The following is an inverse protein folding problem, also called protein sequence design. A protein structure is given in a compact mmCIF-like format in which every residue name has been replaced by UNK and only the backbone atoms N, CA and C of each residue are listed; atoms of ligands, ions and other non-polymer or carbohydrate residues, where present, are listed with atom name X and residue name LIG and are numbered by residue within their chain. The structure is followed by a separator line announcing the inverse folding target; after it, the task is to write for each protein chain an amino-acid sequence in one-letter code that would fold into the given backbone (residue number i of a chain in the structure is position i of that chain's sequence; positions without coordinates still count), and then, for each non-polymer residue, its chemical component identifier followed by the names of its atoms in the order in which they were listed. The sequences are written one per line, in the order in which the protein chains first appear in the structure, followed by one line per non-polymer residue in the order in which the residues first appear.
data_IF_849430833188
#
_entry.id   IF_849430833188
#
_cell.length_a   1.000
_cell.length_b   1.000
_cell.length_c   1.000
_cell.angle_alpha   90.00
_cell.angle_beta   90.00
_cell.angle_gamma   90.00
#
_symmetry.space_group_name_H-M   'P 1'
#
loop_
_entity.id
_entity.type
_entity.pdbx_description
1 polymer ?
#
# COMPACT_ATOMS: atom_id res chain seq x y z
N UNK A 1 26.11 -5.35 8.89
CA UNK A 1 25.50 -4.66 9.50
C UNK A 1 24.25 -4.90 8.20
N UNK A 2 23.36 -5.05 9.34
CA UNK A 2 21.52 -5.08 8.71
C UNK A 2 21.34 -3.60 8.74
N UNK A 3 21.71 -2.66 7.56
CA UNK A 3 21.28 -1.51 8.05
C UNK A 3 19.68 -1.59 8.10
N UNK A 4 19.19 -0.77 8.69
CA UNK A 4 17.89 -0.69 9.34
C UNK A 4 17.52 -0.04 8.06
N UNK A 5 16.70 -1.05 7.33
CA UNK A 5 15.96 -0.85 5.88
C UNK A 5 14.75 -0.20 6.74
N UNK A 6 14.32 0.93 6.06
CA UNK A 6 13.48 2.13 6.55
C UNK A 6 11.99 1.61 5.39
N UNK A 7 11.17 1.12 5.86
CA UNK A 7 9.70 0.17 4.41
C UNK A 7 9.70 1.72 3.83
N UNK A 8 9.71 2.90 4.44
CA UNK A 8 8.98 4.07 3.68
C UNK A 8 10.12 4.49 2.26
N UNK A 9 11.31 4.51 2.52
CA UNK A 9 12.79 4.36 1.67
C UNK A 9 12.28 4.09 0.55
N UNK A 10 12.65 2.39 1.21
CA UNK A 10 12.70 1.25 0.21
C UNK A 10 11.21 1.39 -0.87
N UNK A 11 9.68 1.49 -0.04
CA UNK A 11 8.88 1.72 -0.84
C UNK A 11 9.30 3.17 -2.26
N UNK A 12 9.74 4.22 -1.78
CA UNK A 12 9.82 5.40 -2.40
C UNK A 12 10.59 4.83 -3.76
N UNK A 13 11.62 3.64 -3.39
CA UNK A 13 12.48 3.54 -4.34
C UNK A 13 11.76 2.91 -5.10
N UNK A 14 10.75 1.51 -5.06
CA UNK A 14 10.26 0.49 -5.63
C UNK A 14 9.36 1.73 -6.92
N UNK A 15 8.42 2.12 -6.43
CA UNK A 15 7.88 3.16 -7.35
C UNK A 15 7.89 4.39 -7.65
N UNK A 16 9.19 4.76 -7.66
CA UNK A 16 9.50 6.40 -7.76
C UNK A 16 8.89 7.44 -7.72
N UNK A 17 8.41 7.28 -6.40
CA UNK A 17 7.61 8.29 -5.42
C UNK A 17 8.54 8.86 -4.43
N UNK A 18 8.03 9.82 -3.86
CA UNK A 18 8.86 10.69 -2.77
C UNK A 18 8.39 9.77 -1.20
N UNK A 19 9.34 10.15 -0.66
CA UNK A 19 9.90 9.78 0.87
C UNK A 19 8.08 9.77 1.84
N UNK A 20 7.63 11.10 1.81
CA UNK A 20 6.35 11.04 2.25
C UNK A 20 5.11 10.90 1.74
N UNK A 21 5.65 10.41 -0.09
CA UNK A 21 3.88 9.66 -0.98
C UNK A 21 4.46 8.32 -0.18
N UNK A 22 4.93 7.93 0.21
CA UNK A 22 5.29 6.36 0.45
C UNK A 22 5.17 6.05 1.83
N UNK A 23 5.93 6.88 3.16
CA UNK A 23 5.02 6.83 4.15
C UNK A 23 3.32 7.17 4.43
N UNK A 24 2.99 7.79 3.45
CA UNK A 24 1.43 8.05 3.06
C UNK A 24 0.83 7.00 2.73
N UNK A 25 1.24 5.88 1.75
CA UNK A 25 0.82 4.88 0.92
C UNK A 25 1.17 3.14 1.96
N UNK A 26 2.17 3.24 2.88
CA UNK A 26 2.22 2.13 4.12
C UNK A 26 1.01 2.22 4.88
N UNK A 27 0.85 3.61 5.36
CA UNK A 27 -0.38 3.95 6.39
C UNK A 27 -1.84 3.88 6.03
N UNK A 28 -2.01 3.97 4.71
CA UNK A 28 -2.93 3.86 3.68
C UNK A 28 -3.31 2.24 3.95
N UNK A 29 -2.28 1.74 3.38
CA UNK A 29 -2.17 0.01 3.61
C UNK A 29 -2.95 -0.50 4.97
N UNK A 30 -2.28 -0.07 5.93
CA UNK A 30 -2.63 -0.74 7.02
C UNK A 30 -4.02 -0.05 7.30
N UNK A 31 -4.40 1.19 7.41
CA UNK A 31 -5.83 1.40 7.75
C UNK A 31 -6.85 0.74 6.55
N UNK A 32 -6.25 0.03 5.68
CA UNK A 32 -7.30 -0.68 5.00
C UNK A 32 -7.63 -2.06 5.74
N UNK A 33 -6.71 -2.30 7.23
CA UNK A 33 -7.97 -3.23 7.63
C UNK A 33 -8.59 -2.81 8.91
N UNK A 34 -9.08 -3.50 9.40
CA UNK A 34 -10.71 -3.12 10.26
C UNK A 34 -9.43 -3.00 11.74
N UNK A 35 -9.48 -3.76 11.67
CA UNK A 35 -8.46 -4.32 13.34
C UNK A 35 -7.47 -4.54 13.48
N UNK A 36 -6.86 -5.56 12.74
CA UNK A 36 -5.42 -5.84 12.87
C UNK A 36 -4.63 -5.60 11.84
N UNK A 37 -3.76 -4.60 12.22
CA UNK A 37 -2.99 -3.90 11.09
C UNK A 37 -1.71 -4.84 11.01
N UNK A 38 -1.22 -5.04 9.42
CA UNK A 38 0.36 -5.42 9.42
C UNK A 38 1.43 -4.06 9.52
N UNK A 39 2.16 -4.65 9.61
CA UNK A 39 3.75 -3.94 10.01
C UNK A 39 4.10 -3.41 8.59
N UNK A 40 4.69 -2.52 8.60
CA UNK A 40 5.32 -2.00 7.53
C UNK A 40 6.41 -2.59 6.92
N UNK A 41 7.44 -3.09 7.43
CA UNK A 41 8.41 -4.45 7.07
C UNK A 41 7.37 -5.39 6.37
N UNK A 42 6.33 -5.82 6.80
CA UNK A 42 5.89 -7.42 6.45
C UNK A 42 4.79 -6.63 4.61
N UNK A 43 4.35 -5.33 4.93
CA UNK A 43 4.20 -4.53 3.61
C UNK A 43 5.10 -4.64 2.76
N UNK A 44 6.27 -3.87 3.29
CA UNK A 44 7.21 -4.21 2.26
C UNK A 44 7.80 -5.12 1.65
N UNK A 45 8.17 -6.06 2.40
CA UNK A 45 8.24 -7.64 2.23
C UNK A 45 6.99 -8.21 0.87
N UNK A 46 6.09 -8.02 1.62
CA UNK A 46 5.32 -8.60 0.47
C UNK A 46 5.24 -7.69 -1.16
N UNK A 47 5.34 -6.39 -1.00
CA UNK A 47 5.22 -5.56 -2.01
C UNK A 47 6.44 -5.85 -2.88
N UNK A 48 7.56 -6.41 -2.58
CA UNK A 48 8.98 -6.70 -3.12
C UNK A 48 9.20 -7.88 -3.81
N UNK A 49 7.86 -8.67 -3.29
CA UNK A 49 7.98 -9.98 -4.04
C UNK A 49 6.88 -9.50 -5.16
N UNK A 50 6.01 -8.10 -5.13
CA UNK A 50 5.12 -8.54 -6.09
C UNK A 50 5.65 -8.40 -7.56
N UNK A 51 5.51 -8.33 -8.77
CA UNK A 51 5.95 -7.92 -9.87
C UNK A 51 5.18 -7.14 -10.02
N UNK A 52 4.54 -5.72 -9.65
CA UNK A 52 3.87 -4.86 -10.08
C UNK A 52 4.67 -4.04 -11.24
N UNK A 53 3.71 -3.39 -11.78
CA UNK A 53 3.91 -3.01 -13.14
C UNK A 53 3.70 -1.62 -13.22
N UNK A 54 2.95 -1.10 -12.27
CA UNK A 54 2.17 0.35 -11.99
C UNK A 54 2.64 0.24 -10.37
N UNK A 55 2.57 1.56 -10.09
CA UNK A 55 2.33 1.73 -7.95
C UNK A 55 0.79 1.33 -8.07
N UNK A 56 0.23 0.30 -7.39
CA UNK A 56 -1.02 -0.09 -7.09
C UNK A 56 -1.58 1.31 -6.05
N UNK A 57 -2.65 0.98 -6.22
CA UNK A 57 -3.17 1.31 -4.80
C UNK A 57 -2.89 1.03 -3.42
N UNK A 58 -3.03 1.37 -1.92
CA UNK A 58 -2.96 0.95 -0.88
C UNK A 58 -4.20 -0.20 -0.75
N UNK A 59 -5.45 0.04 -1.50
CA UNK A 59 -6.31 -1.20 -0.97
C UNK A 59 -6.15 -2.32 -2.10
N UNK A 60 -5.33 -2.19 -3.05
CA UNK A 60 -4.87 -3.31 -3.70
C UNK A 60 -4.29 -4.22 -3.18
N UNK A 61 -3.18 -3.80 -2.88
CA UNK A 61 -2.13 -4.59 -1.83
C UNK A 61 -2.33 -4.77 -0.71
N UNK A 62 -3.66 -4.13 0.14
CA UNK A 62 -4.28 -4.77 1.47
C UNK A 62 -5.12 -6.10 0.95
N UNK A 63 -5.29 -6.60 -0.25
CA UNK A 63 -6.68 -7.00 -0.74
C UNK A 63 -5.80 -8.31 -1.59
N UNK A 64 -4.47 -7.97 -2.69
CA UNK A 64 -3.85 -8.91 -2.20
C UNK A 64 -3.44 -9.44 -1.11
N UNK A 65 -2.70 -8.88 -0.10
CA UNK A 65 -2.11 -9.61 1.02
C UNK A 65 -3.46 -10.60 1.87
N UNK A 66 -4.35 -10.24 1.73
CA UNK A 66 -5.45 -10.84 2.38
C UNK A 66 -5.72 -11.99 1.51
N UNK A 67 -6.01 -11.54 0.05
CA UNK A 67 -6.10 -12.42 -0.64
C UNK A 67 -4.96 -14.13 -0.74
N UNK A 68 -3.40 -13.68 -0.90
CA UNK A 68 -2.62 -14.57 -0.63
C UNK A 68 -2.55 -15.28 0.77
N UNK A 69 -3.40 -14.79 1.87
CA UNK A 69 -3.11 -15.63 3.25
C UNK A 69 -1.90 -15.01 4.15
N UNK A 70 -1.20 -13.93 3.82
CA UNK A 70 0.33 -13.30 4.06
C UNK A 70 -0.68 -11.93 5.39
N UNK A 71 -1.47 -11.80 5.10
CA UNK A 71 -2.32 -11.49 6.37
C UNK A 71 -3.65 -11.03 6.18
N UNK A 72 -4.38 -12.72 6.54
CA UNK A 72 -5.73 -12.80 6.30
C UNK A 72 -6.72 -11.98 7.74
N UNK A 73 -6.77 -10.75 7.56
CA UNK A 73 -7.69 -10.18 8.38
C UNK A 73 -8.81 -9.38 7.52
N UNK A 74 -9.95 -8.87 8.17
CA UNK A 74 -11.26 -8.12 7.52
C UNK A 74 -10.08 -6.95 7.02
N UNK A 75 -10.59 -6.88 5.84
CA UNK A 75 -10.62 -4.99 5.03
C UNK A 75 -12.05 -4.34 5.49
N UNK A 76 -11.74 -3.03 5.99
CA UNK A 76 -12.47 -1.82 5.62
C UNK A 76 -13.11 -2.00 4.47
N UNK A 77 -14.37 -1.24 3.51
CA UNK A 77 -15.27 -1.02 2.66
C UNK A 77 -13.67 -0.46 1.67
N UNK A 78 -13.45 -0.63 0.58
CA UNK A 78 -12.83 0.13 -0.13
C UNK A 78 -12.72 2.20 -0.09
N UNK A 79 -12.28 2.52 -0.19
CA UNK A 79 -12.63 3.86 -0.89
C UNK A 79 -13.24 4.16 -1.66
N UNK A 80 -13.79 5.47 -1.51
CA UNK A 80 -14.72 5.58 -2.57
C UNK A 80 -14.23 5.93 -4.20
N UNK A 81 -14.14 5.19 -5.43
CA UNK A 81 -13.67 5.59 -6.51
C UNK A 81 -13.75 7.16 -6.56
N UNK A 82 -12.50 7.76 -6.84
CA UNK A 82 -12.83 8.93 -7.35
C UNK A 82 -13.42 8.79 -8.86
N UNK A 83 -14.67 9.04 -8.65
CA UNK A 83 -14.99 9.99 -10.30
C UNK A 83 -14.42 10.86 -10.98
N UNK A 84 -13.40 10.77 -11.80
CA UNK A 84 -12.51 11.92 -12.16
C UNK A 84 -13.60 13.22 -12.36
N UNK A 85 -12.99 13.97 -11.58
CA UNK A 85 -13.55 15.25 -11.71
C UNK A 85 -13.12 16.60 -13.29
N UNK A 86 -13.03 15.04 -14.58
CA UNK A 86 -13.25 15.30 -15.69
C UNK A 86 -14.32 15.74 -16.69
N UNK A 87 -15.20 16.00 -15.88
CA UNK A 87 -16.56 16.07 -16.12
C UNK A 87 -17.13 17.59 -15.27
N UNK A 88 -16.25 19.09 -14.94
CA UNK A 88 -17.30 20.04 -14.49
C UNK A 88 -16.64 21.32 -15.28
N UNK A 89 -16.66 21.78 -16.17
CA UNK A 89 -16.25 22.25 -17.71
C UNK A 89 -16.93 22.62 -18.44
N UNK A 90 -18.37 23.05 -18.43
CA UNK A 90 -18.74 23.25 -19.45
C UNK A 90 -19.33 24.73 -19.39
#
# INVERSE_FOLDING_TARGET
MKDKIKPFEEIARIFQISNESAKYFLNRVQKSFKIEKPTHILILEFVENQKYEFQPTPYDVASAMKESGVWNYDLASPPPAVEDEEDIHQ
#
